data_IF_367818660835
#
_entry.id   IF_367818660835
#
_cell.length_a   1.000
_cell.length_b   1.000
_cell.length_c   1.000
_cell.angle_alpha   90.00
_cell.angle_beta   90.00
_cell.angle_gamma   90.00
#
_symmetry.space_group_name_H-M   'P 1'
#
loop_
_entity.id
_entity.type
_entity.pdbx_description
1 polymer ?
#
# COMPACT_ATOMS: atom_id res chain seq x y z
N UNK A 1 0.41 19.59 28.08
CA UNK A 1 1.46 18.67 27.19
C UNK A 1 2.08 19.35 26.33
N UNK A 2 2.96 19.18 25.77
CA UNK A 2 4.18 20.19 24.63
C UNK A 2 3.54 19.44 23.57
N UNK A 3 2.29 20.17 22.36
CA UNK A 3 2.02 19.41 21.10
C UNK A 3 2.98 18.68 20.21
N UNK A 4 4.30 19.05 20.24
CA UNK A 4 5.44 18.02 19.80
C UNK A 4 5.96 17.22 20.34
N UNK A 5 5.83 17.27 21.56
CA UNK A 5 6.19 15.76 22.16
C UNK A 5 4.66 14.71 22.24
N UNK A 6 3.63 14.71 22.13
CA UNK A 6 2.59 14.40 21.53
C UNK A 6 2.82 13.89 20.06
N UNK A 7 3.32 14.20 19.49
CA UNK A 7 3.70 14.26 17.91
C UNK A 7 4.35 12.34 17.65
N UNK A 8 5.25 12.57 18.73
CA UNK A 8 6.14 11.27 18.66
C UNK A 8 5.48 10.55 18.83
N UNK A 9 4.49 9.51 19.54
CA UNK A 9 3.80 8.81 19.68
C UNK A 9 2.81 8.00 18.23
N UNK A 10 2.03 9.47 18.03
CA UNK A 10 1.08 9.66 16.92
C UNK A 10 2.13 8.88 15.85
N UNK A 11 2.90 9.61 15.28
CA UNK A 11 4.04 9.37 14.21
C UNK A 11 4.16 7.82 14.78
N UNK A 12 5.29 7.86 15.66
CA UNK A 12 5.32 6.40 15.73
C UNK A 12 4.31 5.05 15.59
N UNK A 13 3.21 5.26 15.54
CA UNK A 13 1.85 4.26 14.74
C UNK A 13 1.87 4.23 13.18
N UNK A 14 2.61 5.51 12.72
CA UNK A 14 2.35 5.89 11.20
C UNK A 14 3.80 4.60 10.53
N UNK A 15 4.68 4.18 11.51
CA UNK A 15 5.85 3.64 11.36
C UNK A 15 5.35 2.26 10.72
N UNK A 16 4.37 1.87 10.88
CA UNK A 16 3.77 0.68 10.49
C UNK A 16 3.26 0.47 9.18
N UNK A 17 2.76 1.78 8.70
CA UNK A 17 2.34 1.40 7.50
C UNK A 17 2.94 0.86 6.19
N UNK A 18 2.53 -0.19 5.94
CA UNK A 18 2.85 -1.38 4.93
C UNK A 18 3.58 -1.45 5.11
N UNK A 19 3.84 -1.84 6.55
CA UNK A 19 5.23 -2.89 7.09
C UNK A 19 5.04 -4.77 6.38
N UNK A 20 3.84 -4.88 6.00
CA UNK A 20 3.73 -6.13 5.56
C UNK A 20 4.11 -6.60 4.15
N UNK A 21 4.85 -4.90 3.41
CA UNK A 21 5.63 -5.32 2.77
C UNK A 21 7.37 -6.12 3.00
N UNK A 22 8.01 -5.92 4.14
CA UNK A 22 8.84 -5.62 4.91
C UNK A 22 9.47 -7.36 4.33
N UNK A 23 8.89 -8.46 3.89
CA UNK A 23 9.33 -10.14 3.47
C UNK A 23 9.12 -10.32 2.17
N UNK A 24 9.05 -9.25 1.17
CA UNK A 24 8.62 -9.01 -0.26
C UNK A 24 9.92 -9.31 -0.62
N UNK A 25 11.42 -9.18 -0.44
CA UNK A 25 12.65 -9.31 -0.66
C UNK A 25 13.04 -10.89 -0.26
N UNK A 26 12.07 -11.31 0.87
CA UNK A 26 12.60 -12.99 0.73
C UNK A 26 11.66 -13.74 0.58
N UNK A 27 10.82 -13.50 -0.68
CA UNK A 27 9.52 -14.57 -1.01
C UNK A 27 10.68 -15.74 -1.73
N UNK A 28 11.51 -15.53 -2.49
CA UNK A 28 12.48 -16.77 -3.37
C UNK A 28 12.89 -17.53 -2.73
N UNK A 29 13.56 -17.33 -1.50
CA UNK A 29 14.22 -17.70 -0.45
C UNK A 29 13.44 -18.81 0.36
N UNK A 30 11.93 -18.33 0.42
CA UNK A 30 10.97 -19.29 1.48
C UNK A 30 10.27 -20.06 0.33
N UNK A 31 10.65 -19.58 -0.74
CA UNK A 31 9.31 -20.85 -1.93
C UNK A 31 10.70 -21.91 -2.64
N UNK A 32 11.91 -21.90 -2.04
CA UNK A 32 12.68 -22.38 -1.86
C UNK A 32 13.20 -23.49 -1.05
N UNK A 33 12.88 -23.07 0.35
CA UNK A 33 12.48 -23.76 1.58
C UNK A 33 11.48 -24.75 1.57
N UNK A 34 9.97 -24.32 0.97
CA UNK A 34 8.74 -25.31 0.70
C UNK A 34 8.78 -25.40 -0.71
N UNK A 35 9.54 -26.23 -1.31
CA UNK A 35 8.97 -26.97 -2.73
C UNK A 35 8.33 -27.02 -2.99
N UNK A 36 7.47 -28.20 -2.22
CA UNK A 36 5.77 -28.48 -2.37
C UNK A 36 4.99 -27.42 -2.14
N UNK A 37 5.09 -26.06 -1.39
CA UNK A 37 4.12 -24.73 -1.22
C UNK A 37 3.89 -24.12 -3.08
N UNK A 38 2.73 -24.18 -3.63
CA UNK A 38 2.90 -23.17 -4.53
C UNK A 38 3.13 -21.94 -4.30
N UNK A 39 3.87 -21.37 -5.46
CA UNK A 39 4.33 -19.74 -4.99
C UNK A 39 3.44 -19.20 -4.95
N UNK A 40 2.50 -18.68 -5.50
CA UNK A 40 0.65 -18.01 -5.09
C UNK A 40 0.73 -18.28 -3.79
N UNK A 41 0.74 -19.37 -3.09
CA UNK A 41 0.42 -19.69 -1.80
C UNK A 41 1.56 -19.10 -0.82
N UNK A 42 2.97 -19.15 -0.79
CA UNK A 42 3.91 -18.16 -0.66
C UNK A 42 3.52 -16.53 -0.68
N UNK A 43 3.09 -16.22 -1.87
CA UNK A 43 2.99 -14.65 -1.83
C UNK A 43 1.77 -14.30 -0.88
N UNK A 44 1.34 -15.30 -0.33
CA UNK A 44 0.17 -14.80 0.46
C UNK A 44 0.68 -14.03 1.82
N UNK A 45 1.82 -14.63 1.81
CA UNK A 45 2.24 -14.20 3.08
C UNK A 45 2.55 -12.62 3.42
N UNK A 46 2.91 -11.94 2.06
CA UNK A 46 2.90 -10.55 1.99
C UNK A 46 1.47 -10.03 1.61
N UNK A 47 0.51 -10.91 1.19
CA UNK A 47 -0.75 -10.35 0.72
C UNK A 47 -2.16 -10.79 1.91
N UNK A 48 -1.95 -11.39 2.54
CA UNK A 48 -2.99 -11.80 3.12
C UNK A 48 -3.03 -10.81 4.54
N UNK A 49 -2.12 -9.98 5.32
CA UNK A 49 -2.54 -8.98 6.08
C UNK A 49 -3.25 -7.88 5.51
N UNK A 50 -3.20 -7.72 4.17
CA UNK A 50 -4.24 -6.63 3.41
C UNK A 50 -5.91 -6.62 3.82
N UNK A 51 -6.25 -7.90 3.83
CA UNK A 51 -7.83 -8.76 3.96
C UNK A 51 -8.00 -8.22 5.02
N UNK A 52 -6.68 -8.81 6.09
CA UNK A 52 -7.43 -8.96 7.17
C UNK A 52 -7.68 -7.76 8.04
N UNK A 53 -6.60 -6.47 7.26
CA UNK A 53 -6.28 -5.30 7.92
C UNK A 53 -8.18 -4.58 7.00
N UNK A 54 -7.99 -4.89 5.71
CA UNK A 54 -9.15 -4.40 5.84
C UNK A 54 -10.39 -4.29 6.27
N UNK A 55 -10.88 -5.60 7.03
CA UNK A 55 -12.22 -6.33 7.86
C UNK A 55 -11.76 -5.44 9.27
N UNK A 56 -10.56 -5.71 9.25
CA UNK A 56 -10.78 -4.92 11.47
C UNK A 56 -10.89 -3.49 11.06
N UNK A 57 -10.11 -2.31 9.79
CA UNK A 57 -10.29 -1.18 9.81
C UNK A 57 -12.02 -0.63 9.53
N UNK A 58 -12.51 -1.66 8.94
CA UNK A 58 -13.93 -1.65 9.03
C UNK A 58 -14.79 -1.83 10.24
N UNK A 59 -14.09 -2.83 11.40
CA UNK A 59 -15.01 -2.89 12.43
C UNK A 59 -14.46 -2.08 13.83
N UNK A 60 -12.80 -1.33 13.14
CA UNK A 60 -12.32 0.19 14.01
C UNK A 60 -13.40 1.07 14.38
N UNK A 61 -14.19 1.44 12.61
CA UNK A 61 -15.08 2.59 12.81
C UNK A 61 -16.01 2.10 14.01
N UNK A 62 -16.49 1.04 14.83
CA UNK A 62 -17.59 0.79 15.03
C UNK A 62 -17.19 0.67 16.65
N UNK A 63 -16.04 0.24 17.27
CA UNK A 63 -15.30 -0.07 18.06
C UNK A 63 -14.70 1.10 18.78
N UNK A 64 -14.22 2.21 17.77
CA UNK A 64 -14.10 3.36 18.12
C UNK A 64 -14.79 4.34 18.93
N UNK A 65 -16.13 4.33 19.10
CA UNK A 65 -17.34 4.89 19.77
C UNK A 65 -17.37 4.37 20.88
N UNK A 66 -16.90 2.58 21.01
CA UNK A 66 -17.06 1.95 22.31
C UNK A 66 -15.69 1.89 22.95
N UNK A 67 -14.83 2.03 22.50
CA UNK A 67 -13.82 1.45 23.33
C UNK A 67 -12.50 2.93 23.04
N UNK A 68 -11.81 3.29 24.15
CA UNK A 68 -10.90 4.19 23.82
C UNK A 68 -9.87 4.09 22.95
N UNK A 69 -9.58 5.11 22.06
CA UNK A 69 -8.94 4.79 21.08
C UNK A 69 -7.13 4.60 21.31
N UNK A 70 -6.62 5.17 22.44
CA UNK A 70 -5.49 4.58 22.89
C UNK A 70 -5.50 3.01 22.97
N UNK A 71 -6.48 2.42 23.89
CA UNK A 71 -6.50 0.94 24.07
C UNK A 71 -6.88 0.58 22.50
N UNK A 72 -7.34 0.79 21.84
CA UNK A 72 -7.32 -0.04 20.06
C UNK A 72 -6.10 -0.10 19.94
N UNK A 73 -5.12 1.14 20.13
CA UNK A 73 -3.97 0.88 18.94
C UNK A 73 -2.84 0.40 20.09
N UNK A 74 -2.67 -0.23 21.65
CA UNK A 74 -2.39 -0.17 21.99
C UNK A 74 -2.39 -2.17 21.89
N UNK A 75 -3.91 -2.47 21.93
CA UNK A 75 -4.02 -3.80 21.42
C UNK A 75 -3.66 -4.52 20.15
N UNK A 76 -4.09 -2.86 18.87
CA UNK A 76 -3.58 -3.32 17.61
C UNK A 76 -2.32 -3.49 17.48
N UNK A 77 -1.31 -2.88 17.99
CA UNK A 77 0.26 -2.52 18.22
C UNK A 77 0.47 -4.03 18.87
N UNK A 78 0.19 -4.49 19.68
CA UNK A 78 0.51 -5.93 20.25
C UNK A 78 0.10 -6.34 19.46
N UNK A 79 -0.84 -7.10 18.52
CA UNK A 79 -1.14 -7.77 17.36
C UNK A 79 -0.50 -8.00 16.37
N UNK A 80 0.14 -6.59 16.13
CA UNK A 80 0.79 -6.71 15.01
C UNK A 80 2.70 -7.29 15.36
N UNK A 81 3.17 -6.48 16.71
CA UNK A 81 4.24 -7.33 17.08
C UNK A 81 4.55 -8.99 17.33
N UNK A 82 3.42 -9.44 17.80
CA UNK A 82 3.11 -10.76 18.13
C UNK A 82 3.02 -11.63 16.78
N UNK A 83 2.21 -10.71 15.89
CA UNK A 83 1.70 -11.50 14.48
C UNK A 83 3.18 -11.42 13.51
N UNK A 84 3.59 -9.99 13.39
CA UNK A 84 5.19 -9.61 12.95
C UNK A 84 6.00 -10.48 13.17
N UNK A 85 6.57 -10.93 14.31
CA UNK A 85 7.68 -11.13 14.96
C UNK A 85 7.58 -13.15 15.23
N UNK A 86 6.68 -13.52 15.80
CA UNK A 86 6.40 -14.91 16.16
C UNK A 86 6.93 -15.75 15.16
N UNK A 87 6.49 -15.62 13.53
CA UNK A 87 7.06 -16.01 12.31
C UNK A 87 8.59 -16.60 12.70
N UNK A 88 9.11 -15.54 13.16
CA UNK A 88 10.93 -15.76 13.38
C UNK A 88 10.90 -17.28 13.87
N UNK A 89 9.95 -17.80 14.74
CA UNK A 89 10.60 -19.30 15.56
C UNK A 89 9.59 -20.34 15.49
N UNK A 90 8.46 -19.96 13.91
CA UNK A 90 8.26 -20.99 13.63
C UNK A 90 8.85 -21.33 12.30
N UNK A 91 8.37 -22.91 12.35
CA UNK A 91 8.61 -23.93 10.94
C UNK A 91 7.35 -24.22 10.40
N UNK A 92 6.06 -24.48 10.85
CA UNK A 92 5.28 -24.57 10.08
C UNK A 92 4.69 -23.91 9.48
N UNK A 93 4.55 -23.72 8.11
CA UNK A 93 3.94 -22.77 6.69
C UNK A 93 2.53 -22.18 7.61
N UNK A 94 1.62 -23.40 7.80
CA UNK A 94 0.41 -22.86 8.03
C UNK A 94 -0.14 -22.01 9.49
N UNK A 95 1.43 -21.96 10.34
CA UNK A 95 0.97 -21.07 11.37
C UNK A 95 2.27 -19.51 11.24
N UNK A 96 2.79 -20.02 10.48
CA UNK A 96 3.34 -18.34 9.87
C UNK A 96 1.95 -17.88 9.18
N UNK A 97 1.40 -18.38 8.03
CA UNK A 97 -0.08 -17.71 7.82
C UNK A 97 -1.09 -17.30 8.64
N UNK A 98 -1.34 -17.89 9.71
CA UNK A 98 -1.85 -17.67 10.95
C UNK A 98 -1.13 -16.16 11.42
N UNK A 99 0.03 -16.12 11.40
CA UNK A 99 0.77 -15.16 12.28
C UNK A 99 0.68 -13.80 11.38
N UNK A 100 0.35 -14.08 9.97
CA UNK A 100 0.00 -13.07 9.19
C UNK A 100 -1.49 -12.28 9.10
N UNK A 101 -2.48 -13.19 9.38
CA UNK A 101 -3.70 -12.93 9.60
C UNK A 101 -3.49 -11.67 10.81
N UNK A 102 -3.22 -12.58 11.78
CA UNK A 102 -2.62 -11.37 13.47
C UNK A 102 -2.35 -10.48 12.84
N UNK A 103 -0.77 -10.60 12.35
CA UNK A 103 -0.44 -8.93 11.72
C UNK A 103 -1.36 -7.98 11.15
N UNK A 104 -1.70 -8.58 10.27
CA UNK A 104 -3.38 -7.68 9.37
C UNK A 104 -4.24 -6.90 10.34
N UNK A 105 -4.93 -8.17 11.24
CA UNK A 105 -6.04 -7.62 12.32
C UNK A 105 -5.12 -6.32 13.08
N UNK A 106 -3.82 -6.05 13.41
CA UNK A 106 -3.08 -5.24 14.03
C UNK A 106 -3.19 -3.79 13.55
N UNK A 107 -2.73 -4.02 12.25
CA UNK A 107 -2.29 -3.18 10.85
C UNK A 107 -4.18 -2.22 10.66
N UNK A 108 -5.12 -3.06 11.00
CA UNK A 108 -6.58 -2.84 10.37
C UNK A 108 -7.09 -1.88 11.98
N UNK A 109 -6.32 -1.90 13.16
CA UNK A 109 -6.57 -1.57 14.04
C UNK A 109 -5.87 -0.08 14.12
N UNK A 110 -4.67 -0.08 14.08
CA UNK A 110 -3.94 0.88 14.44
C UNK A 110 -4.04 2.11 13.20
N UNK A 111 -3.75 1.25 11.99
CA UNK A 111 -3.84 2.65 10.75
C UNK A 111 -5.19 3.73 10.82
N UNK A 112 -6.20 3.22 11.14
CA UNK A 112 -7.31 4.40 11.10
C UNK A 112 -7.29 4.83 12.62
N UNK A 113 -6.54 4.30 13.78
CA UNK A 113 -6.66 5.20 14.88
C UNK A 113 -6.07 6.06 14.36
N UNK A 114 -4.55 6.35 14.08
CA UNK A 114 -3.67 6.99 13.32
C UNK A 114 -4.69 8.63 12.94
N UNK A 115 -5.30 8.48 11.92
CA UNK A 115 -6.62 9.21 11.34
C UNK A 115 -7.12 9.49 11.91
N UNK A 116 -7.40 9.01 13.26
CA UNK A 116 -9.08 9.50 13.83
C UNK A 116 -8.27 10.59 14.68
N UNK A 117 -6.91 9.81 15.32
CA UNK A 117 -6.35 10.69 16.92
C UNK A 117 -6.43 12.16 16.11
N UNK A 118 -5.29 12.19 14.76
CA UNK A 118 -5.11 13.53 14.62
C UNK A 118 -5.71 14.35 14.70
N UNK A 119 -7.18 14.55 14.16
CA UNK A 119 -7.94 15.51 14.16
C UNK A 119 -8.61 15.72 15.35
N UNK A 120 -8.47 14.62 16.42
CA UNK A 120 -9.04 14.95 17.95
C UNK A 120 -7.61 16.08 19.19
N UNK A 121 -6.25 15.79 18.19
CA UNK A 121 -5.40 16.24 19.15
C UNK A 121 -4.69 17.40 18.83
N UNK A 122 -4.92 17.45 17.54
CA UNK A 122 -4.12 19.15 16.48
C UNK A 122 -5.44 19.91 15.58
N UNK A 123 -5.69 21.03 15.79
CA UNK A 123 -6.27 21.91 15.32
C UNK A 123 -5.15 22.58 14.36
N UNK A 124 -6.43 23.36 13.20
CA UNK A 124 -6.05 24.22 12.43
C UNK A 124 -4.77 23.59 11.47
N UNK A 125 -3.74 24.24 11.12
CA UNK A 125 -2.67 23.94 10.48
C UNK A 125 -1.42 23.48 11.15
N UNK A 126 -1.47 22.76 12.34
CA UNK A 126 -0.60 21.89 13.07
C UNK A 126 -1.33 20.21 12.32
N UNK A 127 -2.67 20.30 12.71
CA UNK A 127 -3.25 19.08 12.23
C UNK A 127 -2.77 18.67 10.98
N UNK A 128 -2.66 19.87 9.66
CA UNK A 128 -2.60 19.56 8.22
C UNK A 128 -1.34 18.72 8.77
N UNK A 129 -0.37 19.41 9.05
CA UNK A 129 1.23 19.21 9.24
C UNK A 129 1.32 18.01 9.92
N UNK A 130 0.46 17.36 10.64
CA UNK A 130 0.80 15.91 11.71
C UNK A 130 0.10 15.18 10.01
N UNK A 131 -0.75 15.43 9.59
CA UNK A 131 -1.22 14.30 8.77
C UNK A 131 -0.27 13.98 7.65
N UNK A 132 0.08 15.54 7.08
CA UNK A 132 1.91 15.25 6.02
C UNK A 132 2.66 13.99 6.37
N UNK A 133 2.73 14.81 7.48
CA UNK A 133 4.06 14.18 8.48
C UNK A 133 3.56 12.99 8.94
N UNK A 134 2.85 12.54 9.16
CA UNK A 134 2.67 10.92 9.39
C UNK A 134 2.59 10.10 8.03
N UNK A 135 2.06 10.59 6.57
CA UNK A 135 2.37 10.36 5.62
C UNK A 135 4.03 9.66 5.19
N UNK A 136 4.59 10.85 5.30
CA UNK A 136 6.15 10.94 5.16
C UNK A 136 7.09 9.91 6.01
N UNK A 137 6.65 9.89 7.62
CA UNK A 137 6.82 8.95 8.55
C UNK A 137 6.66 7.58 7.79
N UNK A 138 5.57 7.37 7.75
CA UNK A 138 5.22 5.93 7.05
C UNK A 138 5.88 5.39 5.78
N UNK A 139 5.88 6.23 4.61
CA UNK A 139 6.57 5.98 3.51
C UNK A 139 8.43 6.09 4.13
N UNK A 140 8.97 6.25 4.45
CA UNK A 140 10.28 6.22 5.38
C UNK A 140 10.05 5.17 6.10
N UNK A 141 9.57 4.67 6.82
CA UNK A 141 9.28 3.41 7.84
C UNK A 141 9.06 2.40 6.49
N UNK A 142 8.50 2.16 5.88
CA UNK A 142 8.06 1.23 5.01
C UNK A 142 9.73 0.77 3.97
N UNK A 143 9.98 2.11 3.81
CA UNK A 143 11.19 1.92 2.90
C UNK A 143 12.72 1.00 3.70
N UNK A 144 12.73 1.58 4.91
CA UNK A 144 13.71 1.37 5.70
C UNK A 144 13.39 -0.32 6.20
N UNK A 145 12.45 -0.90 6.45
CA UNK A 145 11.88 -2.01 6.78
C UNK A 145 11.93 -2.83 5.59
N UNK A 146 11.72 -2.48 4.43
CA UNK A 146 11.97 -3.11 3.26
C UNK A 146 13.29 -3.78 3.40
N UNK A 147 14.47 -2.58 3.16
CA UNK A 147 15.74 -2.98 2.81
C UNK A 147 16.35 -3.61 3.98
N UNK A 148 15.67 -3.47 5.33
CA UNK A 148 16.41 -4.27 6.39
C UNK A 148 15.96 -5.99 5.75
N UNK A 149 14.89 -5.74 5.77
CA UNK A 149 14.35 -7.01 5.17
C UNK A 149 15.05 -8.07 4.61
N UNK A 150 15.32 -7.83 3.46
CA UNK A 150 16.33 -7.76 2.14
C UNK A 150 17.49 -8.68 2.72
N UNK A 151 17.95 -7.27 3.29
CA UNK A 151 19.56 -7.67 4.09
C UNK A 151 19.40 -8.98 5.31
N UNK A 152 18.46 -8.80 5.91
CA UNK A 152 18.35 -9.95 6.32
C UNK A 152 18.00 -10.95 6.13
N UNK A 153 16.96 -11.29 5.29
CA UNK A 153 16.36 -13.00 4.25
C UNK A 153 18.05 -13.13 3.59
N UNK A 154 19.51 -12.74 3.16
CA UNK A 154 20.56 -12.75 2.69
C UNK A 154 20.78 -14.15 3.90
N UNK A 155 20.84 -13.66 4.94
CA UNK A 155 21.62 -14.57 5.98
C UNK A 155 20.61 -15.75 6.34
N UNK A 156 18.97 -15.81 6.66
CA UNK A 156 18.22 -16.46 6.69
C UNK A 156 17.03 -15.72 6.48
N UNK A 157 15.90 -16.32 6.20
CA UNK A 157 14.62 -15.03 5.55
C UNK A 157 13.63 -15.10 6.66
N UNK A 158 13.92 -15.91 7.79
CA UNK A 158 13.20 -15.93 9.06
C UNK A 158 13.47 -15.00 9.91
N UNK A 159 14.85 -14.26 9.90
CA UNK A 159 15.36 -12.93 10.54
C UNK A 159 15.09 -11.45 9.55
N UNK A 160 14.27 -11.74 8.69
CA UNK A 160 13.60 -10.91 7.80
C UNK A 160 12.69 -10.06 8.42
N UNK A 161 11.80 -11.10 9.71
CA UNK A 161 10.77 -11.29 10.53
C UNK A 161 11.11 -9.86 11.55
N UNK A 162 12.72 -9.81 11.96
CA UNK A 162 12.89 -8.78 13.08
C UNK A 162 12.45 -6.90 12.40
N UNK A 163 11.90 -6.99 10.94
CA UNK A 163 11.86 -5.49 10.78
C UNK A 163 10.83 -5.21 11.78
N UNK A 164 9.99 -5.99 12.05
CA UNK A 164 8.43 -5.90 12.75
C UNK A 164 8.41 -5.29 13.88
N UNK A 165 9.84 -5.61 14.58
CA UNK A 165 10.76 -5.08 15.57
C UNK A 165 10.13 -3.71 16.05
N UNK A 166 9.90 -2.84 14.94
CA UNK A 166 9.61 -1.76 15.09
C UNK A 166 7.89 -1.26 15.76
N UNK A 167 7.27 -2.11 15.55
CA UNK A 167 6.17 -2.25 16.12
C UNK A 167 6.27 -2.09 18.32
N UNK A 168 7.45 -2.72 18.58
CA UNK A 168 7.77 -2.58 19.99
C UNK A 168 8.21 -1.21 20.56
N UNK A 169 9.36 -0.73 19.43
CA UNK A 169 9.02 0.86 19.48
C UNK A 169 8.14 2.14 19.75
N UNK A 170 7.10 1.58 18.71
CA UNK A 170 6.36 2.30 18.64
C UNK A 170 5.24 2.01 19.89
N UNK A 171 5.09 0.71 20.35
CA UNK A 171 4.70 0.38 21.54
C UNK A 171 4.86 0.89 22.85
N UNK A 172 5.65 0.85 23.11
CA UNK A 172 6.34 1.89 24.01
C UNK A 172 6.42 2.99 23.78
N UNK A 173 6.28 3.52 23.22
CA UNK A 173 6.17 5.42 22.57
C UNK A 173 4.75 5.82 22.94
N UNK A 174 4.02 4.89 22.33
CA UNK A 174 2.53 4.81 22.88
C UNK A 174 2.16 4.73 23.97
N UNK A 175 2.32 3.95 24.58
CA UNK A 175 2.52 3.53 26.37
C UNK A 175 2.85 4.44 26.83
N UNK A 176 3.86 4.81 26.70
CA UNK A 176 4.76 5.98 27.61
C UNK A 176 3.99 7.38 27.48
N UNK A 177 3.86 7.90 26.41
CA UNK A 177 3.66 9.64 25.74
C UNK A 177 2.48 9.69 25.44
N UNK A 178 1.55 8.70 24.51
CA UNK A 178 0.37 8.57 24.27
C UNK A 178 -0.97 8.74 25.07
N UNK A 179 -1.57 10.02 25.79
CA UNK A 179 -2.69 10.42 26.57
C UNK A 179 -4.30 9.85 26.57
N UNK A 180 -4.68 9.31 27.26
CA UNK A 180 -6.08 9.06 27.17
C UNK A 180 -7.03 9.82 26.33
N UNK A 181 -7.41 9.58 25.41
CA UNK A 181 -8.00 10.54 23.97
C UNK A 181 -9.46 10.59 24.54
N UNK A 182 -10.19 11.60 24.39
CA UNK A 182 -11.27 11.97 24.41
C UNK A 182 -12.22 11.22 23.77
N UNK A 183 -13.43 10.42 24.16
CA UNK A 183 -14.14 9.76 23.10
C UNK A 183 -15.45 10.58 22.42
N UNK A 184 -15.32 11.02 21.15
CA UNK A 184 -16.29 11.75 20.54
C UNK A 184 -17.84 10.97 21.13
N UNK A 185 -18.75 11.76 21.99
CA UNK A 185 -19.78 11.86 22.30
C UNK A 185 -21.04 12.02 20.82
N UNK A 186 -21.70 11.29 20.55
CA UNK A 186 -22.71 11.47 19.53
C UNK A 186 -23.49 12.89 19.70
N UNK A 187 -23.07 13.85 18.85
CA UNK A 187 -23.92 15.12 18.77
C UNK A 187 -24.96 14.69 17.46
N UNK A 188 -26.05 14.46 18.39
CA UNK A 188 -27.81 14.29 17.52
C UNK A 188 -27.80 15.23 16.64
N UNK A 189 -26.80 14.83 15.43
CA UNK A 189 -27.04 16.14 14.19
C UNK A 189 -27.07 14.86 13.34
N UNK A 190 -27.95 14.37 12.44
CA UNK A 190 -28.82 13.70 11.55
C UNK A 190 -27.48 12.81 10.51
N UNK A 191 -26.64 12.42 10.58
CA UNK A 191 -25.87 11.50 9.88
C UNK A 191 -26.50 11.34 8.30
N UNK A 192 -26.07 12.18 7.48
CA UNK A 192 -26.75 11.35 6.31
C UNK A 192 -26.70 9.84 6.45
N UNK A 193 -27.84 8.85 5.90
CA UNK A 193 -27.87 7.67 5.23
C UNK A 193 -26.94 7.15 4.71
N UNK A 194 -26.69 5.80 4.82
CA UNK A 194 -25.73 5.11 3.67
C UNK A 194 -26.00 5.48 2.77
N UNK A 195 -27.31 5.03 2.13
CA UNK A 195 -27.81 5.23 0.56
C UNK A 195 -27.61 6.35 0.43
N UNK A 196 -27.82 7.64 0.95
CA UNK A 196 -28.06 9.11 0.44
C UNK A 196 -26.02 9.27 0.56
N UNK A 197 -25.31 9.11 1.30
CA UNK A 197 -23.73 9.43 1.03
C UNK A 197 -23.20 8.38 -0.71
N UNK A 198 -24.15 7.11 -0.59
CA UNK A 198 -23.88 6.32 -2.13
C UNK A 198 -24.40 6.77 -2.85
N UNK A 199 -25.77 7.62 -2.95
CA UNK A 199 -26.22 8.65 -4.28
C UNK A 199 -25.54 9.37 -4.90
N UNK A 200 -25.18 9.98 -4.31
CA UNK A 200 -23.92 10.99 -4.42
C UNK A 200 -22.23 10.75 -5.25
N UNK A 201 -22.31 9.51 -5.62
CA UNK A 201 -20.88 8.94 -5.78
C UNK A 201 -21.69 8.75 -7.73
N UNK A 202 -21.36 9.20 -8.49
CA UNK A 202 -21.33 9.12 -10.08
C UNK A 202 -20.50 8.06 -10.22
N UNK A 203 -21.70 7.08 -10.62
CA UNK A 203 -21.07 5.99 -11.69
C UNK A 203 -19.80 6.10 -12.42
N UNK A 204 -19.25 7.63 -12.71
CA UNK A 204 -17.97 7.51 -13.46
C UNK A 204 -17.02 7.62 -12.44
N UNK A 205 -17.25 7.69 -10.95
CA UNK A 205 -16.24 7.69 -9.88
C UNK A 205 -16.01 6.02 -9.84
N UNK A 206 -17.50 5.28 -9.88
CA UNK A 206 -16.68 3.86 -9.76
C UNK A 206 -16.46 3.15 -10.81
N UNK A 207 -16.19 3.54 -12.03
CA UNK A 207 -15.77 3.46 -13.28
C UNK A 207 -13.87 3.22 -12.91
N UNK A 208 -13.65 4.61 -12.37
CA UNK A 208 -12.22 5.56 -12.35
C UNK A 208 -11.58 4.38 -11.13
N UNK A 209 -12.71 4.27 -9.91
CA UNK A 209 -12.05 3.20 -8.71
C UNK A 209 -11.50 1.81 -9.56
N UNK A 210 -12.31 1.20 -10.30
CA UNK A 210 -12.17 -0.02 -11.06
C UNK A 210 -10.69 0.43 -11.80
N UNK A 211 -10.83 0.74 -12.90
CA UNK A 211 -9.51 1.25 -13.37
C UNK A 211 -8.27 1.08 -12.33
N UNK A 212 -8.51 2.11 -11.66
CA UNK A 212 -6.80 2.30 -10.36
C UNK A 212 -7.22 1.14 -9.71
N UNK A 213 -8.08 -0.36 -9.53
CA UNK A 213 -8.42 -1.05 -8.72
C UNK A 213 -7.66 -2.24 -9.57
N UNK A 214 -7.79 -2.31 -10.68
CA UNK A 214 -6.68 -2.97 -11.56
C UNK A 214 -5.94 -2.72 -11.86
N UNK A 215 -5.26 -1.51 -12.14
CA UNK A 215 -3.98 -1.04 -12.65
C UNK A 215 -3.01 -1.36 -11.29
N UNK A 216 -3.57 -1.08 -9.98
CA UNK A 216 -3.11 -1.16 -9.30
C UNK A 216 -2.47 -3.11 -8.36
N UNK A 217 -3.33 -3.73 -8.66
CA UNK A 217 -3.52 -5.03 -8.74
C UNK A 217 -2.24 -5.90 -9.39
N UNK A 218 -2.13 -5.29 -11.01
CA UNK A 218 -0.89 -5.28 -11.47
C UNK A 218 -0.17 -4.69 -11.12
N UNK A 219 0.14 -3.65 -10.75
CA UNK A 219 1.46 -3.19 -10.36
C UNK A 219 1.89 -4.03 -9.10
N UNK A 220 1.00 -4.45 -8.33
CA UNK A 220 1.56 -5.09 -6.77
C UNK A 220 2.24 -6.15 -7.09
N UNK A 221 1.62 -6.76 -8.25
CA UNK A 221 2.02 -7.97 -8.96
C UNK A 221 3.40 -7.90 -9.33
N UNK A 222 4.00 -7.15 -9.46
CA UNK A 222 5.57 -6.67 -9.51
C UNK A 222 6.25 -6.61 -8.35
N UNK A 223 6.07 -6.03 -7.36
CA UNK A 223 6.56 -6.17 -6.11
C UNK A 223 6.56 -7.53 -5.24
N UNK A 224 5.60 -8.66 -5.98
CA UNK A 224 5.54 -9.90 -5.25
C UNK A 224 6.03 -11.03 -6.19
N UNK A 225 6.23 -10.16 -7.17
CA UNK A 225 7.26 -11.68 -8.14
C UNK A 225 9.06 -10.68 -8.34
N UNK A 226 9.28 -9.65 -7.97
CA UNK A 226 10.26 -8.94 -7.88
C UNK A 226 11.61 -10.27 -7.67
N UNK A 227 11.30 -10.87 -6.03
CA UNK A 227 12.50 -11.39 -5.69
C UNK A 227 12.83 -12.94 -6.60
N UNK A 228 11.33 -13.43 -6.78
CA UNK A 228 12.27 -14.34 -7.80
C UNK A 228 12.67 -14.39 -9.27
N UNK A 229 12.21 -12.92 -9.73
CA UNK A 229 13.04 -12.79 -11.10
C UNK A 229 14.70 -12.58 -10.51
N UNK A 230 15.04 -11.30 -9.82
CA UNK A 230 16.05 -11.10 -9.38
C UNK A 230 17.47 -12.50 -8.64
N UNK A 231 16.27 -13.23 -7.99
CA UNK A 231 17.02 -14.29 -7.95
C UNK A 231 16.73 -15.47 -8.61
N UNK A 232 16.25 -15.76 -9.48
CA UNK A 232 15.85 -16.84 -10.07
C UNK A 232 16.98 -17.06 -11.46
N UNK A 233 17.06 -15.37 -11.57
CA UNK A 233 17.75 -15.42 -12.91
C UNK A 233 19.56 -15.02 -12.57
N UNK A 234 19.80 -14.96 -11.42
CA UNK A 234 20.99 -14.95 -10.21
C UNK A 234 21.41 -13.68 -10.86
N UNK A 235 20.96 -12.53 -11.23
CA UNK A 235 21.22 -11.25 -11.38
C UNK A 235 21.71 -10.94 -9.69
N UNK A 236 20.79 -11.22 -8.77
CA UNK A 236 21.43 -10.59 -7.14
C UNK A 236 20.57 -11.75 -6.53
N UNK A 237 20.68 -10.53 -5.05
CA UNK A 237 19.63 -11.48 -3.55
C UNK A 237 18.98 -10.87 -3.54
N UNK A 238 18.38 -11.67 -1.92
CA UNK A 238 17.27 -10.87 -1.57
C UNK A 238 17.59 -9.05 -1.05
N UNK A 239 18.39 -8.84 -0.85
CA UNK A 239 19.74 -7.79 -0.34
C UNK A 239 19.17 -6.64 -1.13
N UNK A 240 19.57 -7.02 -2.86
CA UNK A 240 19.32 -6.16 -3.98
C UNK A 240 17.73 -6.28 -4.21
N UNK A 241 16.81 -7.06 -4.15
CA UNK A 241 15.59 -6.88 -4.42
C UNK A 241 15.48 -6.11 -3.28
N UNK A 242 15.23 -6.13 -1.94
CA UNK A 242 14.89 -5.39 -1.08
C UNK A 242 15.35 -3.82 -1.17
N UNK A 243 16.76 -3.82 -1.33
CA UNK A 243 17.30 -2.36 -2.22
C UNK A 243 16.28 -2.04 -3.35
N UNK A 244 16.06 -2.75 -4.90
CA UNK A 244 15.34 -2.29 -5.38
C UNK A 244 13.80 -1.68 -4.74
N UNK A 245 12.97 -2.55 -3.90
CA UNK A 245 11.81 -2.05 -3.48
C UNK A 245 12.12 -0.71 -3.09
N UNK A 246 13.43 -0.53 -1.96
CA UNK A 246 13.08 0.84 -1.36
C UNK A 246 13.97 1.81 -2.46
N UNK A 247 14.34 1.94 -3.30
CA UNK A 247 14.71 2.54 -4.60
C UNK A 247 13.23 3.06 -5.13
N UNK A 248 12.21 1.96 -5.10
CA UNK A 248 11.03 1.97 -5.68
C UNK A 248 10.24 3.16 -4.94
N UNK A 249 10.28 3.10 -3.40
CA UNK A 249 9.36 3.95 -2.64
C UNK A 249 10.01 5.42 -2.49
N UNK A 250 11.64 5.67 -3.15
CA UNK A 250 12.19 7.12 -3.09
C UNK A 250 11.59 7.48 -4.65
N UNK A 251 11.34 6.73 -5.79
CA UNK A 251 10.96 7.06 -6.47
C UNK A 251 9.70 7.90 -6.97
N UNK A 252 8.42 7.04 -6.08
CA UNK A 252 7.48 7.31 -5.34
C UNK A 252 7.27 8.67 -4.34
N UNK A 253 8.14 8.67 -4.07
CA UNK A 253 7.91 10.46 -2.86
C UNK A 253 8.47 11.13 -4.28
N UNK A 254 9.78 10.93 -5.05
CA UNK A 254 10.14 12.22 -6.07
C UNK A 254 8.87 12.42 -7.03
N UNK A 255 7.86 11.49 -7.26
CA UNK A 255 6.75 11.19 -8.33
C UNK A 255 5.70 12.12 -7.55
N UNK A 256 5.73 11.90 -6.46
CA UNK A 256 4.66 12.65 -5.78
C UNK A 256 5.19 14.44 -5.19
N UNK A 257 5.73 14.09 -5.22
CA UNK A 257 6.66 15.55 -5.29
C UNK A 257 6.43 16.69 -6.03
N UNK A 258 6.64 16.07 -7.37
CA UNK A 258 6.25 16.70 -8.79
C UNK A 258 4.65 16.52 -9.32
N UNK A 259 4.07 16.36 -8.47
CA UNK A 259 2.57 15.75 -8.70
C UNK A 259 2.01 17.07 -9.32
N UNK A 260 1.94 18.13 -8.38
CA UNK A 260 1.71 19.39 -8.45
C UNK A 260 2.01 20.40 -9.91
N UNK A 261 3.25 20.15 -10.28
CA UNK A 261 4.07 20.92 -11.51
C UNK A 261 3.41 19.70 -12.59
N UNK A 262 3.47 18.72 -12.57
CA UNK A 262 2.61 17.98 -13.27
C UNK A 262 1.47 17.92 -13.81
N UNK A 263 0.62 17.85 -12.46
CA UNK A 263 -0.84 18.21 -13.18
C UNK A 263 -1.15 19.78 -13.76
N UNK A 264 -0.03 20.98 -13.60
CA UNK A 264 -0.48 21.89 -14.11
C UNK A 264 -0.08 21.80 -15.37
N UNK A 265 1.25 21.25 -15.77
CA UNK A 265 1.23 20.79 -17.18
C UNK A 265 0.55 19.87 -18.00
N UNK A 266 0.05 18.94 -17.66
CA UNK A 266 -0.51 17.53 -18.14
C UNK A 266 -2.02 17.76 -18.47
N UNK A 267 -2.70 18.04 -17.26
CA UNK A 267 -3.83 18.44 -16.68
C UNK A 267 -4.72 16.92 -16.92
N UNK A 268 -5.31 16.69 -17.87
CA UNK A 268 -6.31 15.77 -18.28
C UNK A 268 -5.42 14.25 -18.42
N UNK A 269 -3.83 14.45 -18.90
CA UNK A 269 -2.87 13.52 -19.02
C UNK A 269 -2.00 13.11 -18.01
N UNK A 270 -2.37 13.56 -16.84
CA UNK A 270 -1.76 13.06 -15.70
C UNK A 270 -1.78 11.29 -15.32
N UNK A 271 -2.86 11.01 -15.68
CA UNK A 271 -3.11 9.42 -14.79
C UNK A 271 -2.37 8.65 -16.30
N UNK A 272 -3.01 8.68 -17.57
CA UNK A 272 -2.51 8.14 -18.41
C UNK A 272 -1.10 8.27 -17.86
N UNK A 273 -0.40 9.37 -18.06
CA UNK A 273 1.43 9.38 -18.06
C UNK A 273 1.48 9.14 -16.90
N UNK A 274 0.86 8.86 -15.87
CA UNK A 274 2.01 7.90 -14.86
C UNK A 274 1.05 6.19 -15.14
N UNK A 275 0.79 5.72 -15.55
CA UNK A 275 0.22 4.47 -15.90
C UNK A 275 1.61 3.80 -16.84
N UNK A 276 1.55 4.71 -17.77
CA UNK A 276 2.38 4.50 -19.12
C UNK A 276 3.96 4.53 -18.63
N UNK A 277 4.06 5.93 -17.53
CA UNK A 277 5.28 5.99 -16.62
C UNK A 277 6.00 4.27 -15.52
N UNK A 278 4.78 3.83 -15.56
CA UNK A 278 5.00 2.64 -14.24
C UNK A 278 5.03 1.86 -14.98
N UNK A 279 4.35 1.35 -16.50
CA UNK A 279 4.55 0.59 -17.34
C UNK A 279 5.78 0.50 -17.94
N UNK A 280 6.12 1.93 -18.53
CA UNK A 280 8.16 1.74 -19.04
C UNK A 280 9.30 1.46 -17.95
N UNK A 281 9.30 1.57 -16.61
CA UNK A 281 9.90 1.26 -15.93
C UNK A 281 9.84 -0.37 -15.35
N UNK A 282 8.60 -1.03 -15.04
CA UNK A 282 8.25 -2.31 -15.29
C UNK A 282 8.92 -3.58 -16.56
N UNK A 283 8.67 -2.30 -18.05
CA UNK A 283 8.91 -2.92 -18.86
C UNK A 283 10.76 -2.89 -18.76
N UNK A 284 11.54 -1.91 -18.05
CA UNK A 284 12.72 -1.77 -18.29
C UNK A 284 13.16 -2.90 -17.84
N UNK A 285 12.45 -3.08 -16.22
CA UNK A 285 12.91 -4.36 -15.35
C UNK A 285 12.73 -5.30 -15.62
N UNK A 286 11.90 -6.04 -16.69
CA UNK A 286 11.87 -7.65 -16.97
C UNK A 286 12.82 -7.60 -18.03
N UNK A 287 13.60 -6.63 -18.90
CA UNK A 287 14.50 -6.92 -19.82
C UNK A 287 16.02 -6.47 -19.58
N UNK A 288 15.96 -6.31 -17.92
CA UNK A 288 17.53 -5.44 -17.04
C UNK A 288 18.45 -7.18 -17.21
N UNK A 289 19.45 -6.74 -17.71
CA UNK A 289 20.36 -8.45 -17.49
C UNK A 289 21.69 -7.83 -16.31
N UNK A 290 20.97 -6.40 -15.67
CA UNK A 290 21.96 -6.13 -14.21
C UNK A 290 20.85 -5.50 -13.68
N UNK A 291 21.88 -5.55 -12.54
CA UNK A 291 21.47 -5.00 -11.22
C UNK A 291 20.92 -3.56 -11.19
N UNK A 292 21.67 -2.91 -11.89
CA UNK A 292 21.86 -0.69 -12.18
C UNK A 292 20.47 -0.97 -13.04
N UNK A 293 20.19 -1.99 -14.17
CA UNK A 293 18.97 -2.01 -14.60
C UNK A 293 17.88 -2.04 -13.99
N UNK A 294 17.53 -2.91 -13.33
CA UNK A 294 16.26 -3.51 -12.61
C UNK A 294 16.30 -1.78 -11.02
N UNK A 295 17.44 -1.40 -10.64
CA UNK A 295 17.21 -0.24 -10.09
C UNK A 295 17.25 1.05 -11.14
N UNK A 296 17.32 1.44 -11.88
CA UNK A 296 16.92 2.38 -12.72
C UNK A 296 15.39 2.00 -13.56
N UNK A 297 15.08 1.16 -13.89
CA UNK A 297 13.12 1.02 -14.20
C UNK A 297 12.41 0.86 -12.63
N UNK A 298 13.05 0.51 -11.72
CA UNK A 298 12.28 0.88 -10.38
C UNK A 298 12.41 2.11 -9.71
N UNK A 299 12.93 3.03 -9.92
CA UNK A 299 13.16 4.18 -9.82
C UNK A 299 11.91 5.30 -11.23
N UNK A 300 12.02 4.31 -12.27
CA UNK A 300 11.08 4.94 -12.75
C UNK A 300 9.69 4.83 -12.73
N UNK A 301 9.88 3.01 -12.68
CA UNK A 301 7.95 2.85 -12.50
C UNK A 301 7.69 3.43 -10.69
N UNK A 302 8.32 3.78 -9.95
CA UNK A 302 8.16 4.71 -8.72
C UNK A 302 7.38 5.47 -8.52
N UNK A 303 8.57 6.65 -9.94
CA UNK A 303 7.74 7.80 -10.04
C UNK A 303 6.22 7.87 -10.79
N UNK A 304 5.82 6.77 -11.45
CA UNK A 304 4.31 6.78 -11.90
C UNK A 304 3.44 6.19 -10.35
N UNK A 305 4.24 4.95 -9.44
CA UNK A 305 3.09 5.04 -8.19
C UNK A 305 2.98 6.07 -7.38
N UNK A 306 3.80 6.92 -7.52
CA UNK A 306 3.93 7.89 -6.84
C UNK A 306 2.74 9.43 -7.12
N UNK A 307 2.68 9.47 -8.45
CA UNK A 307 1.77 9.92 -8.92
C UNK A 307 0.64 9.60 -9.28
N UNK A 308 -0.14 7.94 -9.33
CA UNK A 308 -1.25 7.77 -9.71
C UNK A 308 -1.88 7.66 -8.45
N UNK A 309 -1.81 7.60 -7.10
CA UNK A 309 -3.06 7.73 -6.41
C UNK A 309 -3.37 9.09 -6.03
N UNK A 310 -2.52 10.11 -6.08
CA UNK A 310 -2.95 11.68 -5.72
C UNK A 310 -3.94 12.24 -6.82
N UNK A 311 -3.30 11.63 -8.35
CA UNK A 311 -4.57 12.24 -9.21
C UNK A 311 -5.40 11.33 -9.40
N UNK A 312 -5.66 10.01 -9.19
CA UNK A 312 -7.04 9.37 -8.78
C UNK A 312 -7.94 9.93 -7.64
N UNK A 313 -7.05 10.31 -6.65
CA UNK A 313 -7.88 10.73 -5.06
C UNK A 313 -8.61 12.11 -5.24
N UNK A 314 -7.72 12.97 -6.27
CA UNK A 314 -8.85 14.14 -7.20
C UNK A 314 -9.36 13.85 -7.75
N UNK A 315 -9.66 13.31 -8.44
CA UNK A 315 -10.14 13.14 -9.60
C UNK A 315 -11.83 11.91 -9.18
N UNK A 316 -11.42 10.99 -8.26
CA UNK A 316 -12.59 10.84 -7.91
C UNK A 316 -13.32 11.49 -6.65
N UNK A 317 -12.28 12.85 -5.84
CA UNK A 317 -13.16 13.98 -5.48
C UNK A 317 -14.23 14.83 -6.14
N UNK A 318 -13.50 14.86 -7.63
CA UNK A 318 -14.50 15.94 -8.30
C UNK A 318 -15.84 15.50 -9.53
N UNK A 319 -15.57 14.11 -9.35
CA UNK A 319 -16.78 13.12 -9.34
C UNK A 319 -17.75 12.77 -8.59
N UNK A 320 -17.82 13.14 -6.92
CA UNK A 320 -18.42 12.87 -5.91
C UNK A 320 -19.21 14.42 -5.63
N UNK A 321 -20.18 14.16 -4.98
CA UNK A 321 -21.11 15.33 -3.86
C UNK A 321 -20.03 15.33 -2.47
N UNK A 322 -19.96 16.67 -2.21
CA UNK A 322 -18.66 17.03 -0.92
C UNK A 322 -19.03 16.12 0.12
N UNK A 323 -20.56 14.99 0.46
CA UNK A 323 -20.24 14.71 1.68
C UNK A 323 -20.34 13.18 1.35
N UNK A 324 -20.08 13.36 -0.21
CA UNK A 324 -19.54 11.29 -0.65
C UNK A 324 -18.13 10.94 -0.51
N UNK A 325 -17.02 12.08 -0.55
CA UNK A 325 -15.90 12.23 -1.03
C UNK A 325 -15.24 11.25 -0.39
N UNK A 326 -15.19 11.34 0.79
CA UNK A 326 -14.73 10.69 1.88
C UNK A 326 -15.12 9.06 1.66
N UNK A 327 -16.29 8.63 1.35
CA UNK A 327 -16.59 6.90 1.31
C UNK A 327 -15.96 6.69 -0.23
N UNK A 328 -16.40 7.94 -0.96
CA UNK A 328 -15.28 7.06 -2.20
C UNK A 328 -13.60 6.50 -2.34
N UNK A 329 -13.12 7.52 -1.51
CA UNK A 329 -11.33 7.48 -1.49
C UNK A 329 -11.64 6.31 -0.50
N UNK A 330 -12.11 6.24 0.40
CA UNK A 330 -12.32 4.88 1.10
C UNK A 330 -12.78 3.74 0.82
N UNK A 331 -13.55 3.92 0.05
CA UNK A 331 -13.89 2.59 -1.15
C UNK A 331 -12.84 1.74 -2.04
N UNK A 332 -12.25 3.40 -2.78
CA UNK A 332 -11.13 2.85 -3.32
C UNK A 332 -9.69 2.35 -2.72
N UNK A 333 -9.71 2.95 -1.15
CA UNK A 333 -8.56 1.88 -0.65
C UNK A 333 -8.73 0.66 -0.13
N UNK A 334 -10.13 0.32 0.09
CA UNK A 334 -10.79 -0.64 0.71
C UNK A 334 -10.26 -1.85 -0.76
N UNK A 335 -10.99 -1.24 -2.25
CA UNK A 335 -10.94 -2.16 -2.58
C UNK A 335 -9.29 -2.21 -3.09
N UNK A 336 -8.48 -1.14 -2.69
CA UNK A 336 -7.15 -1.44 -3.09
C UNK A 336 -6.31 -2.94 -2.39
N UNK A 337 -6.62 -2.58 -1.11
CA UNK A 337 -6.36 -3.62 -0.22
C UNK A 337 -7.07 -5.18 -0.87
N UNK A 338 -7.96 -4.89 -1.11
CA UNK A 338 -8.61 -6.32 -1.75
C UNK A 338 -7.91 -6.79 -3.11
N UNK A 339 -7.39 -6.40 -3.66
CA UNK A 339 -6.80 -5.95 -5.30
C UNK A 339 -5.30 -6.79 -4.62
N UNK A 340 -4.84 -6.31 -3.51
CA UNK A 340 -3.16 -6.98 -3.22
C UNK A 340 -3.47 -8.31 -2.63
N UNK A 341 -4.71 -8.51 -1.96
CA UNK A 341 -5.15 -10.11 -1.07
C UNK A 341 -5.00 -10.68 -2.52
N UNK A 342 -6.23 -10.79 -3.83
CA UNK A 342 -6.53 -11.25 -4.98
C UNK A 342 -5.10 -11.37 -6.17
N UNK A 343 -3.91 -10.44 -5.50
CA UNK A 343 -2.73 -10.29 -6.44
C UNK A 343 -1.66 -11.73 -6.87
N UNK A 344 -1.67 -12.66 -5.66
CA UNK A 344 -1.29 -13.99 -6.41
C UNK A 344 -2.42 -14.54 -6.78
N UNK A 345 -3.83 -14.84 -6.97
CA UNK A 345 -4.26 -15.83 -7.40
C UNK A 345 -4.00 -15.49 -8.89
N UNK A 346 -4.29 -13.95 -9.19
CA UNK A 346 -4.11 -13.56 -10.33
C UNK A 346 -3.08 -14.08 -10.87
N UNK A 347 -1.83 -13.76 -10.22
CA UNK A 347 -0.62 -14.49 -11.30
C UNK A 347 -0.80 -15.56 -11.33
N UNK A 348 -0.96 -16.68 -10.24
CA UNK A 348 -1.40 -17.96 -10.77
C UNK A 348 -2.09 -18.50 -12.02
N UNK A 349 -3.34 -17.47 -12.43
CA UNK A 349 -4.24 -17.24 -12.99
C UNK A 349 -3.85 -17.13 -14.74
N UNK A 350 -2.38 -16.08 -14.56
CA UNK A 350 -2.23 -15.40 -15.75
C UNK A 350 -0.92 -16.45 -16.66
N UNK A 351 0.05 -17.36 -15.22
CA UNK A 351 0.83 -18.46 -15.49
C UNK A 351 0.02 -19.43 -16.42
N UNK A 352 -0.92 -19.95 -15.59
CA UNK A 352 -1.80 -21.23 -16.12
C UNK A 352 -2.50 -21.06 -17.35
N UNK A 353 -3.11 -19.65 -17.26
CA UNK A 353 -3.63 -19.10 -18.97
C UNK A 353 -2.67 -19.22 -19.89
N UNK A 354 -1.50 -18.52 -19.82
CA UNK A 354 -0.74 -17.82 -20.55
C UNK A 354 0.12 -19.06 -21.03
N UNK A 355 0.68 -19.64 -20.13
CA UNK A 355 1.60 -21.11 -20.12
C UNK A 355 3.34 -20.58 -19.73
N UNK A 356 3.11 -19.29 -19.02
CA UNK A 356 4.42 -18.63 -18.33
C UNK A 356 4.62 -18.66 -18.01
N UNK A 357 6.25 -18.60 -16.92
CA UNK A 357 6.98 -18.76 -16.01
C UNK A 357 6.47 -17.44 -14.49
N UNK A 358 7.06 -17.42 -13.53
CA UNK A 358 6.96 -16.54 -12.75
C UNK A 358 8.05 -16.14 -12.62
N UNK A 359 8.07 -14.66 -12.25
CA UNK A 359 9.35 -13.93 -11.80
C UNK A 359 9.51 -12.53 -13.67
N UNK A 360 10.39 -12.81 -14.35
CA UNK A 360 10.76 -12.22 -15.51
C UNK A 360 8.72 -12.00 -16.26
N UNK A 361 8.71 -12.98 -16.56
CA UNK A 361 7.00 -13.09 -17.54
C UNK A 361 6.20 -12.34 -16.94
N UNK A 362 5.69 -12.45 -15.64
CA UNK A 362 4.67 -11.78 -14.73
C UNK A 362 4.92 -10.33 -15.08
N UNK A 363 6.30 -9.63 -14.76
CA UNK A 363 6.49 -8.78 -15.06
C UNK A 363 6.31 -7.96 -16.40
N UNK A 364 6.38 -8.49 -17.39
CA UNK A 364 6.20 -8.41 -18.58
C UNK A 364 4.83 -8.22 -18.78
N UNK A 365 3.79 -9.43 -18.22
CA UNK A 365 2.42 -9.44 -18.80
C UNK A 365 1.90 -8.15 -17.72
N UNK A 366 2.43 -7.60 -16.61
CA UNK A 366 2.16 -6.30 -15.55
C UNK A 366 2.47 -4.92 -16.90
N UNK A 367 3.39 -4.90 -16.79
CA UNK A 367 3.77 -3.86 -18.12
C UNK A 367 2.73 -3.64 -19.27
N UNK A 368 2.64 -5.05 -19.88
CA UNK A 368 1.51 -4.81 -20.90
C UNK A 368 -0.07 -4.50 -20.44
N UNK A 369 0.02 -5.14 -19.59
CA UNK A 369 -1.50 -4.60 -18.64
C UNK A 369 -2.13 -3.32 -18.32
N UNK A 370 -0.31 -2.90 -17.58
CA UNK A 370 -0.82 -1.03 -17.32
C UNK A 370 -0.55 -0.32 -18.32
N UNK A 371 0.30 -0.68 -19.62
CA UNK A 371 0.30 -0.03 -21.00
C UNK A 371 -1.03 0.36 -21.54
N UNK A 372 -1.57 -1.16 -21.70
CA UNK A 372 -2.62 -1.26 -22.32
C UNK A 372 -4.03 -0.18 -21.45
N UNK A 373 -3.84 -0.17 -20.12
CA UNK A 373 -5.00 0.59 -18.94
C UNK A 373 -4.44 2.33 -19.63
N UNK A 374 -3.27 2.31 -19.63
CA UNK A 374 -2.71 3.85 -19.70
C UNK A 374 -2.83 4.28 -21.19
N UNK A 375 -3.34 3.75 -22.18
CA UNK A 375 -3.73 4.03 -23.30
C UNK A 375 -5.18 4.09 -23.27
N UNK A 376 -5.82 3.10 -22.84
CA UNK A 376 -7.88 3.24 -22.47
C UNK A 376 -7.78 4.72 -22.03
N UNK A 377 -7.29 4.68 -20.53
CA UNK A 377 -7.62 6.10 -20.13
C UNK A 377 -7.06 7.67 -21.00
N UNK A 378 -6.10 7.17 -21.86
CA UNK A 378 -5.76 8.06 -22.66
C UNK A 378 -6.53 8.36 -23.76
N UNK A 379 -7.27 7.67 -24.57
CA UNK A 379 -8.21 7.43 -25.31
C UNK A 379 -9.61 8.28 -24.45
N UNK A 380 -10.21 7.68 -23.35
CA UNK A 380 -11.10 8.19 -22.73
C UNK A 380 -10.65 9.95 -22.66
N UNK A 381 -9.48 9.99 -21.83
CA UNK A 381 -9.37 11.72 -22.14
C UNK A 381 -8.87 12.37 -23.09
N UNK A 382 -8.68 12.22 -23.56
CA UNK A 382 -8.78 13.00 -25.41
C UNK A 382 -10.22 12.80 -25.83
N UNK A 383 -11.20 12.16 -25.85
CA UNK A 383 -12.81 11.59 -26.01
C UNK A 383 -13.72 12.98 -24.72
N UNK A 384 -13.29 13.33 -24.22
CA UNK A 384 -13.61 14.00 -23.07
C UNK A 384 -13.47 15.40 -23.55
N UNK A 385 -11.77 15.88 -23.96
CA UNK A 385 -11.17 16.99 -23.81
C UNK A 385 -12.03 17.27 -25.67
N UNK A 386 -12.54 16.74 -26.52
CA UNK A 386 -13.49 16.63 -27.44
C UNK A 386 -15.01 16.96 -27.12
N UNK A 387 -15.52 16.43 -26.25
CA UNK A 387 -16.43 16.84 -25.77
C UNK A 387 -16.98 18.38 -25.14
N UNK A 388 -15.85 18.70 -24.41
CA UNK A 388 -15.94 19.84 -23.82
C UNK A 388 -15.52 20.97 -25.12
N UNK A 389 -14.78 20.84 -26.15
CA UNK A 389 -14.94 21.45 -27.00
C UNK A 389 -15.76 21.99 -27.81
N UNK A 390 -16.44 20.74 -28.32
CA UNK A 390 -17.86 20.83 -28.93
C UNK A 390 -18.93 21.77 -28.61
N UNK A 391 -19.00 21.50 -27.15
CA UNK A 391 -20.08 22.09 -26.12
C UNK A 391 -20.35 23.05 -26.11
N UNK A 392 -19.32 24.00 -25.72
CA UNK A 392 -18.85 25.58 -25.69
C UNK A 392 -18.56 26.22 -26.85
#
# INVERSE_FOLDING_TARGET
>A
MNPYVLAIPVLAIGLQDSASACISPAIASICATYPEIPVSIVQLLVTLPSIACCIVSILYGWLSVRVNPRTLVIGGLVLFVVGGMAPMFLTSFEAILACRVVLGMGAGLTLPACDSIIPRLYKGRLRENMMGWNMTVGAIGCTVMIFIGGQFAVQDWHLSFLGYGVGLISLALVLLLLPRIPMVKDDKGGKPTLSAVMSGIKWLAWAEIAVYFIGNMFATLVTSNLSLYVEGTGIGTAADTGLALSIQMIGAAFGAFFYGWLKQRLRYFVIPASWLLMAAGFFAVSHAGSLLGVYAGMVVAGMGVGIVWPAYCIRITELCKPASQAMAIAAAGALQGFGNFFNPIVGAWCVALLGIGYGADLIVVSAVALTAIGVLVLAASIALRRRVRVGG
#
